data_IF_964022389084
#
_entry.id   IF_964022389084
#
_cell.length_a   1.000
_cell.length_b   1.000
_cell.length_c   1.000
_cell.angle_alpha   90.00
_cell.angle_beta   90.00
_cell.angle_gamma   90.00
#
_symmetry.space_group_name_H-M   'P 1'
#
loop_
_entity.id
_entity.type
_entity.pdbx_description
1 polymer ?
#
# COMPACT_ATOMS: atom_id res chain seq x y z
N UNK A 1 23.07 -2.07 6.19
CA UNK A 1 20.96 -1.68 5.36
C UNK A 1 20.72 -2.93 4.49
N UNK A 2 20.90 -3.75 4.79
CA UNK A 2 20.63 -5.42 4.42
C UNK A 2 19.05 -4.53 3.71
N UNK A 3 18.65 -4.25 2.69
CA UNK A 3 17.67 -3.89 1.64
C UNK A 3 17.30 -5.88 1.59
N UNK A 4 15.74 -5.78 2.10
CA UNK A 4 15.73 -7.54 1.84
C UNK A 4 16.13 -8.70 1.24
N UNK A 5 16.96 -9.06 1.09
CA UNK A 5 17.15 -9.94 0.21
C UNK A 5 16.45 -11.02 -0.22
N UNK A 6 15.59 -10.35 -1.54
CA UNK A 6 14.77 -11.33 -2.25
C UNK A 6 14.94 -13.12 -2.78
N UNK A 7 14.30 -13.68 -1.77
CA UNK A 7 14.21 -15.21 -2.02
C UNK A 7 14.78 -15.15 -3.50
N UNK A 8 15.16 -16.00 -3.95
CA UNK A 8 15.83 -16.18 -5.24
C UNK A 8 14.27 -17.20 -5.83
N UNK A 9 13.28 -16.94 -6.93
CA UNK A 9 12.25 -17.20 -6.95
C UNK A 9 12.77 -19.27 -7.71
N UNK A 10 11.57 -19.91 -6.88
CA UNK A 10 12.36 -21.54 -7.02
C UNK A 10 11.51 -21.94 -8.57
N UNK A 11 12.42 -21.91 -9.00
CA UNK A 11 12.68 -21.81 -11.18
C UNK A 11 12.06 -22.88 -11.36
N UNK A 12 10.94 -23.91 -10.59
CA UNK A 12 10.83 -24.69 -10.79
C UNK A 12 9.46 -25.12 -10.61
N UNK A 13 8.52 -24.02 -10.30
CA UNK A 13 6.83 -24.12 -10.00
C UNK A 13 6.38 -23.62 -11.18
N UNK A 14 5.42 -23.82 -11.93
CA UNK A 14 4.92 -23.47 -13.07
C UNK A 14 4.11 -22.07 -12.37
N UNK A 15 4.09 -21.27 -13.69
CA UNK A 15 3.12 -19.68 -12.90
C UNK A 15 2.04 -19.85 -12.67
N UNK A 16 1.26 -19.20 -11.79
CA UNK A 16 -0.13 -19.33 -11.30
C UNK A 16 -0.86 -18.67 -12.21
N UNK A 17 -2.65 -19.29 -12.81
CA UNK A 17 -3.20 -18.78 -13.42
C UNK A 17 -3.38 -17.39 -12.81
N UNK A 18 -4.01 -16.48 -13.87
CA UNK A 18 -4.16 -14.98 -13.94
C UNK A 18 -5.36 -15.02 -11.98
N UNK A 19 -6.62 -15.88 -11.93
CA UNK A 19 -7.34 -16.41 -11.14
C UNK A 19 -6.56 -16.66 -9.94
N UNK A 20 -5.40 -17.47 -9.47
CA UNK A 20 -5.13 -17.89 -8.60
C UNK A 20 -4.09 -17.09 -7.90
N UNK A 21 -3.32 -16.23 -8.69
CA UNK A 21 -2.85 -15.26 -8.61
C UNK A 21 -2.85 -14.17 -7.75
N UNK A 22 -4.17 -13.33 -8.39
CA UNK A 22 -5.07 -12.38 -7.85
C UNK A 22 -5.89 -13.00 -6.30
N UNK A 23 -6.46 -13.84 -6.09
CA UNK A 23 -6.77 -14.93 -5.26
C UNK A 23 -5.71 -14.52 -3.73
N UNK A 24 -4.37 -15.03 -4.49
CA UNK A 24 -3.31 -15.00 -3.88
C UNK A 24 -2.69 -13.78 -3.21
N UNK A 25 -2.67 -12.70 -4.06
CA UNK A 25 -2.78 -10.97 -3.78
C UNK A 25 -3.97 -10.88 -2.88
N UNK A 26 -4.96 -11.03 -2.82
CA UNK A 26 -6.40 -10.86 -2.11
C UNK A 26 -5.90 -11.34 -0.61
N UNK A 27 -5.35 -12.31 -0.66
CA UNK A 27 -5.32 -13.13 0.73
C UNK A 27 -4.50 -12.32 1.44
N UNK A 28 -3.60 -11.52 1.29
CA UNK A 28 -2.53 -10.44 1.73
C UNK A 28 -3.48 -9.72 2.00
N UNK A 29 -4.62 -9.32 2.24
CA UNK A 29 -5.34 -8.44 2.62
C UNK A 29 -5.54 -8.91 4.51
N UNK A 30 -5.40 -10.35 4.52
CA UNK A 30 -5.84 -10.34 6.37
C UNK A 30 -4.51 -9.64 6.99
N UNK A 31 -3.77 -9.46 6.51
CA UNK A 31 -2.51 -8.11 6.83
C UNK A 31 -2.79 -6.40 6.98
N UNK A 32 -3.92 -6.14 6.18
CA UNK A 32 -4.51 -5.57 6.25
C UNK A 32 -4.40 -4.51 7.48
N UNK A 33 -4.32 -2.86 7.48
CA UNK A 33 -4.28 -2.36 8.79
C UNK A 33 -5.69 -2.15 9.46
N UNK A 34 -6.55 -2.58 8.83
CA UNK A 34 -8.08 -2.34 9.17
C UNK A 34 -8.47 -3.14 10.66
N UNK A 35 -7.72 -4.68 10.71
CA UNK A 35 -7.43 -5.46 11.72
C UNK A 35 -6.38 -4.89 12.83
N UNK A 36 -5.98 -3.83 12.64
CA UNK A 36 -4.86 -3.83 13.71
C UNK A 36 -5.98 -2.90 14.88
N UNK A 37 -5.33 -3.53 16.24
CA UNK A 37 -6.19 -3.15 17.45
C UNK A 37 -6.50 -1.73 17.42
N UNK A 38 -5.64 -0.20 16.98
CA UNK A 38 -6.01 0.76 16.72
C UNK A 38 -7.08 1.14 16.01
N UNK A 39 -7.14 0.68 14.96
CA UNK A 39 -8.38 0.52 13.76
C UNK A 39 -9.30 0.65 14.07
N UNK A 40 -9.82 -0.97 14.94
CA UNK A 40 -10.91 -1.78 15.69
C UNK A 40 -11.28 -0.62 16.46
N UNK A 41 -10.39 -0.06 17.62
CA UNK A 41 -10.93 0.68 18.68
C UNK A 41 -11.29 1.83 18.47
N UNK A 42 -10.69 2.62 16.82
CA UNK A 42 -11.09 3.50 16.64
C UNK A 42 -12.66 3.81 16.08
N UNK A 43 -12.89 2.67 15.01
CA UNK A 43 -13.90 2.04 14.35
C UNK A 43 -15.15 2.42 15.35
N UNK A 44 -14.99 1.29 16.51
CA UNK A 44 -15.71 1.21 17.65
C UNK A 44 -15.88 2.72 18.46
N UNK A 45 -15.46 3.52 18.27
CA UNK A 45 -15.42 4.98 18.70
C UNK A 45 -14.95 5.02 20.42
N UNK A 46 -13.74 4.13 20.40
CA UNK A 46 -13.19 3.50 21.72
C UNK A 46 -12.10 4.62 21.75
N UNK A 47 -11.35 4.98 20.94
CA UNK A 47 -10.05 5.95 21.34
C UNK A 47 -10.56 7.64 21.75
N UNK A 48 -9.81 8.23 22.67
CA UNK A 48 -9.84 9.65 23.24
C UNK A 48 -9.55 10.47 22.35
N UNK A 49 -10.21 11.49 23.01
CA UNK A 49 -9.58 12.51 21.57
C UNK A 49 -8.37 12.86 21.44
N UNK A 50 -7.57 12.79 21.77
CA UNK A 50 -6.22 13.17 21.68
C UNK A 50 -5.24 11.83 21.06
N UNK A 51 -5.96 10.45 21.12
CA UNK A 51 -5.53 9.46 20.19
C UNK A 51 -5.96 9.92 19.27
N UNK A 52 -6.52 10.10 18.71
CA UNK A 52 -7.38 10.76 17.43
C UNK A 52 -6.59 11.63 16.88
N UNK A 53 -6.08 12.34 17.82
CA UNK A 53 -5.49 13.91 16.83
C UNK A 53 -4.29 13.34 16.37
N UNK A 54 -3.65 12.12 17.65
CA UNK A 54 -2.32 11.79 17.19
C UNK A 54 -2.44 10.73 15.95
N UNK A 55 -3.12 10.45 15.57
CA UNK A 55 -3.84 9.57 14.48
C UNK A 55 -3.15 10.45 13.06
N UNK A 56 -4.70 11.29 12.96
CA UNK A 56 -5.06 12.06 12.15
C UNK A 56 -3.29 13.01 11.38
N UNK A 57 -2.42 13.47 12.60
CA UNK A 57 -1.36 14.13 13.07
C UNK A 57 -0.33 13.59 12.12
N UNK A 58 -0.08 11.81 12.53
CA UNK A 58 0.65 11.32 11.84
C UNK A 58 0.14 10.57 10.45
N UNK A 59 -0.81 10.15 10.32
CA UNK A 59 -1.55 9.63 9.03
C UNK A 59 -1.57 11.15 8.00
N UNK A 60 -1.34 12.39 8.24
CA UNK A 60 -0.99 13.46 7.66
C UNK A 60 0.11 13.30 6.45
N UNK A 61 1.14 12.49 7.87
CA UNK A 61 2.34 12.65 7.15
C UNK A 61 2.57 11.43 5.83
N UNK A 62 1.66 10.70 5.97
CA UNK A 62 1.91 9.35 4.92
C UNK A 62 0.92 10.09 3.65
N UNK A 63 -0.09 10.66 3.87
CA UNK A 63 -0.84 11.08 3.02
C UNK A 63 -0.08 12.52 1.85
N UNK A 64 0.90 13.45 2.55
CA UNK A 64 1.82 13.99 1.89
C UNK A 64 2.60 13.04 1.26
N UNK A 65 2.87 12.23 1.33
CA UNK A 65 4.27 11.33 0.86
C UNK A 65 3.65 10.37 -0.58
N UNK A 66 2.49 10.56 -0.53
CA UNK A 66 1.94 9.66 -1.23
C UNK A 66 1.77 10.11 -2.87
N UNK A 67 1.62 11.43 -3.10
CA UNK A 67 2.12 11.98 -4.76
C UNK A 67 3.33 11.79 -4.58
N UNK A 68 4.45 12.29 -3.85
CA UNK A 68 5.73 12.30 -3.73
C UNK A 68 6.72 10.66 -4.40
N UNK A 69 5.74 9.79 -3.42
CA UNK A 69 5.89 8.42 -3.98
C UNK A 69 5.41 8.09 -5.26
N UNK A 70 4.12 8.60 -5.89
CA UNK A 70 3.68 8.36 -7.17
C UNK A 70 4.47 8.69 -8.16
N UNK A 71 5.17 10.14 -7.68
CA UNK A 71 5.75 10.77 -8.78
C UNK A 71 6.91 9.96 -9.04
N UNK A 72 7.80 9.16 -7.70
CA UNK A 72 8.72 8.35 -8.10
C UNK A 72 8.58 6.96 -8.84
N UNK A 73 7.15 6.37 -8.51
CA UNK A 73 6.75 5.14 -9.80
C UNK A 73 6.46 6.34 -11.31
N UNK A 74 6.45 7.38 -11.58
CA UNK A 74 6.22 7.60 -12.85
C UNK A 74 7.47 8.21 -13.55
N UNK A 75 8.38 8.38 -12.64
CA UNK A 75 9.36 9.03 -13.12
C UNK A 75 10.29 7.38 -13.96
N UNK A 76 9.77 6.04 -13.31
CA UNK A 76 10.50 4.99 -13.49
C UNK A 76 9.56 4.42 -14.98
N UNK A 77 8.43 5.18 -15.06
CA UNK A 77 7.60 4.19 -16.13
C UNK A 77 7.72 4.92 -17.37
N UNK A 78 8.20 3.85 -18.29
CA UNK A 78 8.65 4.30 -20.02
C UNK A 78 7.83 4.16 -20.56
N UNK A 79 6.76 3.75 -20.51
CA UNK A 79 5.51 4.34 -21.64
C UNK A 79 4.60 5.17 -21.19
N UNK A 80 4.29 6.25 -21.87
CA UNK A 80 3.83 7.40 -22.01
C UNK A 80 2.11 7.04 -21.60
N UNK A 81 1.65 6.05 -22.30
CA UNK A 81 0.30 6.03 -22.03
C UNK A 81 0.16 5.74 -20.71
N UNK A 82 0.50 4.88 -20.11
CA UNK A 82 0.55 4.42 -18.71
C UNK A 82 1.04 5.70 -17.40
N UNK A 83 1.91 6.64 -17.73
CA UNK A 83 2.10 7.98 -17.42
C UNK A 83 0.90 8.55 -17.00
N UNK A 84 0.26 8.69 -18.48
CA UNK A 84 -1.04 9.67 -18.40
C UNK A 84 -2.35 9.18 -17.17
N UNK A 85 -2.59 7.58 -17.02
CA UNK A 85 -2.94 7.24 -16.28
C UNK A 85 -2.29 7.39 -14.58
N UNK A 86 -1.34 7.10 -14.45
CA UNK A 86 -0.93 7.21 -13.03
C UNK A 86 -0.92 8.49 -12.46
N UNK A 87 -0.82 9.74 -13.66
CA UNK A 87 -1.20 10.98 -13.24
C UNK A 87 -2.10 11.15 -11.88
N UNK A 88 -3.16 11.05 -12.47
CA UNK A 88 -4.04 11.18 -11.43
C UNK A 88 -4.38 10.93 -10.49
N UNK A 89 -3.61 9.86 -9.73
CA UNK A 89 -3.35 9.53 -8.24
C UNK A 89 -2.42 10.75 -7.77
N UNK A 90 -1.64 11.54 -8.37
CA UNK A 90 -1.06 13.33 -7.83
C UNK A 90 -1.95 14.44 -7.94
N UNK A 91 -2.90 14.13 -8.66
CA UNK A 91 -4.22 15.18 -9.18
C UNK A 91 -5.22 15.17 -8.06
N UNK A 92 -5.08 13.95 -7.74
CA UNK A 92 -6.76 13.48 -6.77
C UNK A 92 -6.03 14.14 -5.23
#
# INVERSE_FOLDING_TARGET
MDIATTAAAQADQPAWSRAEFEARLRDKGRAYHIHHPFNLRMNAGGCTPDELRCWVANRFYYQICIPRKDAAILANMPDRAHRRLWVERILD
#
